data_IF_040875709573
#
_entry.id   IF_040875709573
#
_cell.length_a   1.000
_cell.length_b   1.000
_cell.length_c   1.000
_cell.angle_alpha   90.00
_cell.angle_beta   90.00
_cell.angle_gamma   90.00
#
_symmetry.space_group_name_H-M   'P 1'
#
loop_
_entity.id
_entity.type
_entity.pdbx_description
1 polymer ?
#
# COMPACT_ATOMS: atom_id res chain seq x y z
N UNK A 1 -12.95 -36.97 24.62
CA UNK A 1 -13.57 -36.38 23.39
C UNK A 1 -12.00 -35.55 22.89
N UNK A 2 -11.06 -34.75 23.91
CA UNK A 2 -9.77 -34.28 23.37
C UNK A 2 -8.78 -35.18 22.82
N UNK A 3 -8.73 -36.46 23.51
CA UNK A 3 -8.18 -37.74 22.94
C UNK A 3 -8.17 -37.66 21.15
N UNK A 4 -8.86 -37.32 20.61
CA UNK A 4 -9.14 -37.17 19.20
C UNK A 4 -8.19 -35.97 18.30
N UNK A 5 -8.15 -35.21 19.16
CA UNK A 5 -6.93 -33.87 18.37
C UNK A 5 -5.83 -34.21 19.13
N UNK A 6 -4.55 -34.11 18.03
CA UNK A 6 -2.86 -34.18 18.42
C UNK A 6 -2.64 -33.02 17.91
N UNK A 7 -2.23 -32.43 19.53
CA UNK A 7 -1.37 -30.89 19.03
C UNK A 7 0.38 -30.68 18.03
N UNK A 8 -0.39 -30.01 17.16
CA UNK A 8 0.76 -29.93 16.12
C UNK A 8 1.83 -28.81 16.51
N UNK A 9 1.24 -27.63 16.50
CA UNK A 9 2.27 -26.29 17.40
C UNK A 9 1.13 -25.43 18.61
N UNK A 10 2.02 -25.48 19.51
CA UNK A 10 1.39 -24.31 20.85
C UNK A 10 1.53 -23.09 20.35
N UNK A 11 0.71 -21.82 20.17
CA UNK A 11 0.56 -20.35 19.64
C UNK A 11 0.76 -19.83 20.66
N UNK A 12 0.44 -20.08 21.90
CA UNK A 12 0.19 -19.36 23.15
C UNK A 12 0.12 -20.01 24.15
N UNK A 13 -0.03 -19.16 25.83
CA UNK A 13 -0.20 -20.17 26.95
C UNK A 13 0.40 -19.35 28.14
N UNK A 14 -0.82 -19.03 28.76
CA UNK A 14 -0.92 -18.29 30.09
C UNK A 14 -1.31 -19.16 31.08
N UNK A 15 -1.75 -18.86 31.93
CA UNK A 15 -2.34 -19.29 33.19
C UNK A 15 -3.73 -19.38 32.58
N UNK A 16 -4.52 -18.43 31.99
CA UNK A 16 -6.10 -18.27 31.49
C UNK A 16 -6.08 -18.79 30.29
N UNK A 17 -5.31 -18.94 29.19
CA UNK A 17 -5.70 -19.31 28.02
C UNK A 17 -4.40 -20.04 27.70
N UNK A 18 -4.93 -20.87 26.85
CA UNK A 18 -3.91 -21.79 26.02
C UNK A 18 -4.43 -22.16 24.31
N UNK A 19 -3.64 -21.46 23.69
CA UNK A 19 -4.10 -21.62 21.99
C UNK A 19 -3.22 -22.35 21.17
N UNK A 20 -3.97 -23.65 20.37
CA UNK A 20 -2.97 -24.75 19.79
C UNK A 20 -3.70 -24.36 18.56
N UNK A 21 -2.85 -25.61 17.90
CA UNK A 21 -3.43 -25.76 16.32
C UNK A 21 -3.07 -27.15 16.45
N UNK A 22 -4.19 -28.18 15.91
CA UNK A 22 -4.16 -29.83 16.21
C UNK A 22 -4.65 -30.18 14.84
N UNK A 23 -4.40 -31.40 14.61
CA UNK A 23 -4.97 -32.12 13.64
C UNK A 23 -6.31 -33.14 14.61
N UNK A 24 -7.34 -33.15 13.86
CA UNK A 24 -8.38 -34.32 14.11
C UNK A 24 -7.99 -35.98 13.44
N UNK A 25 -7.99 -37.19 14.23
CA UNK A 25 -8.02 -38.54 13.89
C UNK A 25 -5.92 -38.34 13.03
N UNK A 26 -5.90 -39.74 12.80
CA UNK A 26 -4.50 -40.12 12.68
C UNK A 26 -3.67 -39.79 11.24
N UNK A 27 -4.67 -38.98 9.95
CA UNK A 27 -4.66 -39.09 8.86
C UNK A 27 -3.91 -37.23 8.66
N UNK A 28 -3.02 -36.99 8.45
CA UNK A 28 -2.40 -35.95 7.98
C UNK A 28 -3.38 -35.30 6.33
N UNK A 29 -3.97 -35.52 6.40
CA UNK A 29 -5.09 -34.66 5.30
C UNK A 29 -5.03 -32.90 5.42
N UNK A 30 -4.88 -32.41 4.37
CA UNK A 30 -4.51 -30.52 4.46
C UNK A 30 -6.29 -30.12 5.11
N UNK A 31 -6.67 -30.93 5.32
CA UNK A 31 -8.66 -30.53 5.57
C UNK A 31 -9.36 -30.63 7.04
N UNK A 32 -8.03 -31.19 8.05
CA UNK A 32 -8.62 -31.36 8.75
C UNK A 32 -7.46 -30.73 10.33
N UNK A 33 -7.16 -29.35 9.42
CA UNK A 33 -6.76 -28.65 10.77
C UNK A 33 -7.74 -27.74 12.05
N UNK A 34 -7.19 -27.30 13.38
CA UNK A 34 -7.91 -26.69 13.87
C UNK A 34 -7.00 -25.84 14.75
N UNK A 35 -7.38 -24.84 15.24
CA UNK A 35 -7.46 -23.95 16.03
C UNK A 35 -8.39 -24.71 17.47
N UNK A 36 -7.31 -24.70 18.95
CA UNK A 36 -8.24 -24.89 19.99
C UNK A 36 -7.67 -24.02 20.85
N UNK A 37 -8.86 -23.05 21.34
CA UNK A 37 -8.68 -22.19 21.97
C UNK A 37 -8.93 -22.88 23.49
N UNK A 38 -8.31 -23.72 24.88
CA UNK A 38 -7.97 -23.66 26.10
C UNK A 38 -8.37 -22.59 26.73
N UNK A 39 -9.68 -22.46 27.76
CA UNK A 39 -9.71 -21.69 28.36
C UNK A 39 -9.82 -22.04 29.77
N UNK A 40 -9.46 -21.45 31.03
CA UNK A 40 -9.99 -21.94 32.20
C UNK A 40 -10.66 -21.57 32.87
N UNK A 41 -11.78 -22.47 33.52
CA UNK A 41 -13.15 -22.29 33.99
C UNK A 41 -12.76 -21.67 35.66
N UNK A 42 -13.25 -19.98 35.61
CA UNK A 42 -12.66 -19.27 35.94
C UNK A 42 -13.70 -18.25 36.16
N UNK A 43 -14.09 -17.87 38.34
CA UNK A 43 -15.03 -16.62 37.95
C UNK A 43 -15.04 -15.87 36.69
N UNK A 44 -14.10 -15.42 36.46
CA UNK A 44 -13.85 -14.15 35.69
C UNK A 44 -14.01 -14.39 33.86
N UNK A 45 -13.85 -15.66 33.95
CA UNK A 45 -14.63 -16.11 32.49
C UNK A 45 -15.73 -16.55 32.40
N UNK A 46 -16.66 -17.21 33.51
CA UNK A 46 -17.54 -17.57 32.74
C UNK A 46 -18.57 -16.82 32.36
N UNK A 47 -18.72 -15.10 32.11
CA UNK A 47 -19.76 -14.72 31.50
C UNK A 47 -19.40 -14.97 29.79
N UNK A 48 -17.86 -15.04 29.72
CA UNK A 48 -17.25 -15.20 27.90
C UNK A 48 -17.93 -16.74 27.72
N UNK A 49 -17.63 -17.74 28.85
CA UNK A 49 -18.22 -19.36 28.36
C UNK A 49 -19.64 -19.02 28.00
N UNK A 50 -20.53 -18.46 28.74
CA UNK A 50 -22.28 -18.42 28.53
C UNK A 50 -22.42 -18.02 27.34
N UNK A 51 -21.85 -16.83 26.98
CA UNK A 51 -21.97 -16.03 25.45
C UNK A 51 -21.56 -16.79 24.07
N UNK A 52 -20.21 -17.53 24.50
CA UNK A 52 -19.74 -18.49 23.74
C UNK A 52 -20.33 -19.64 23.65
N UNK A 53 -21.29 -20.30 24.66
CA UNK A 53 -21.73 -21.31 24.53
C UNK A 53 -23.12 -21.29 23.93
N UNK A 54 -23.76 -19.81 23.98
CA UNK A 54 -24.88 -18.74 23.54
C UNK A 54 -24.71 -19.11 21.89
N UNK A 55 -23.73 -18.82 21.24
CA UNK A 55 -23.70 -18.79 19.78
C UNK A 55 -22.99 -20.29 19.36
N UNK A 56 -22.58 -21.06 20.13
CA UNK A 56 -22.09 -22.00 18.98
C UNK A 56 -23.68 -22.92 19.44
N UNK A 57 -24.80 -22.87 19.87
CA UNK A 57 -26.09 -23.51 20.00
C UNK A 57 -27.01 -23.01 19.52
N UNK A 58 -26.40 -21.46 19.21
CA UNK A 58 -27.62 -20.71 18.50
C UNK A 58 -28.13 -20.75 16.77
N UNK A 59 -28.81 -19.91 16.38
CA UNK A 59 -28.89 -20.10 14.86
C UNK A 59 -27.34 -18.94 14.38
N UNK A 60 -27.23 -18.74 15.27
CA UNK A 60 -26.14 -17.78 14.91
C UNK A 60 -24.72 -18.35 14.50
N UNK A 61 -24.74 -19.53 14.56
CA UNK A 61 -23.41 -20.71 14.81
C UNK A 61 -22.59 -20.50 14.07
N UNK A 62 -21.61 -20.04 13.92
CA UNK A 62 -20.96 -19.93 12.47
C UNK A 62 -20.09 -21.22 11.86
N UNK A 63 -19.82 -21.13 10.56
CA UNK A 63 -19.55 -22.19 10.18
C UNK A 63 -18.00 -22.69 10.37
N UNK A 64 -16.91 -22.23 10.82
CA UNK A 64 -15.71 -22.40 10.72
C UNK A 64 -15.71 -22.87 12.68
N UNK A 65 -16.77 -22.36 13.70
CA UNK A 65 -16.79 -23.13 15.02
C UNK A 65 -17.50 -24.25 15.22
N UNK A 66 -16.27 -25.54 15.15
CA UNK A 66 -16.38 -27.03 15.13
C UNK A 66 -17.54 -27.11 16.20
N UNK A 67 -16.36 -27.40 17.35
CA UNK A 67 -16.71 -27.81 18.52
C UNK A 67 -16.49 -26.58 20.04
N UNK A 68 -17.64 -26.92 20.92
CA UNK A 68 -17.64 -26.03 22.57
C UNK A 68 -18.07 -27.72 23.21
N UNK A 69 -16.97 -27.50 24.22
CA UNK A 69 -16.91 -28.11 25.07
C UNK A 69 -16.24 -28.09 26.61
N UNK A 70 -17.13 -29.15 27.70
CA UNK A 70 -16.01 -28.38 28.81
C UNK A 70 -15.58 -29.74 29.66
N UNK A 71 -14.21 -29.98 29.88
CA UNK A 71 -13.00 -30.67 30.24
C UNK A 71 -12.01 -30.08 31.22
N UNK A 72 -11.92 -31.40 32.49
CA UNK A 72 -10.77 -30.79 33.38
C UNK A 72 -10.86 -29.31 33.49
N UNK A 73 -11.79 -28.96 34.15
CA UNK A 73 -12.10 -27.34 34.65
C UNK A 73 -11.83 -26.21 33.31
N UNK A 74 -11.67 -26.88 32.28
CA UNK A 74 -11.51 -25.91 30.96
C UNK A 74 -12.52 -26.08 30.18
N UNK A 75 -12.73 -24.70 29.81
CA UNK A 75 -13.98 -25.05 28.40
C UNK A 75 -12.81 -24.78 26.81
N UNK A 76 -13.41 -26.01 26.35
CA UNK A 76 -12.61 -25.63 24.97
C UNK A 76 -13.06 -25.08 23.87
N UNK A 77 -13.45 -24.38 22.91
CA UNK A 77 -13.75 -23.53 21.49
C UNK A 77 -13.12 -24.29 20.41
N UNK A 78 -13.49 -24.51 19.99
CA UNK A 78 -12.36 -25.35 18.19
C UNK A 78 -13.07 -25.03 16.98
N UNK A 79 -11.78 -24.16 16.30
CA UNK A 79 -12.73 -23.42 15.16
C UNK A 79 -11.36 -24.16 13.84
N UNK A 80 -12.13 -24.11 12.61
CA UNK A 80 -10.98 -24.99 11.86
C UNK A 80 -9.88 -23.95 11.46
N UNK A 81 -9.09 -24.61 11.37
CA UNK A 81 -7.40 -23.27 10.51
C UNK A 81 -7.24 -24.01 9.45
N UNK A 82 -6.73 -22.89 8.83
CA UNK A 82 -6.10 -22.75 7.70
C UNK A 82 -4.86 -22.77 7.78
N UNK A 83 -3.72 -23.53 7.15
CA UNK A 83 -2.14 -22.75 7.42
C UNK A 83 -1.83 -21.83 5.99
N UNK A 84 -2.30 -20.73 6.28
CA UNK A 84 -2.25 -19.60 5.16
C UNK A 84 -1.44 -18.38 5.40
N UNK A 85 -0.93 -17.66 4.62
CA UNK A 85 -0.30 -17.22 4.99
C UNK A 85 -1.35 -15.28 5.29
N UNK A 86 -0.59 -14.72 6.77
CA UNK A 86 -0.95 -13.62 7.06
C UNK A 86 -1.26 -12.43 6.24
N UNK A 87 -1.84 -11.43 6.38
CA UNK A 87 -1.79 -10.40 5.54
C UNK A 87 -1.04 -9.35 5.72
N UNK A 88 -0.10 -9.48 7.05
CA UNK A 88 1.35 -8.60 7.78
C UNK A 88 2.56 -8.74 7.04
N UNK A 89 2.42 -10.87 6.90
CA UNK A 89 3.37 -10.96 6.08
C UNK A 89 3.41 -11.01 4.42
N UNK A 90 1.82 -11.74 4.00
CA UNK A 90 1.71 -11.17 2.65
C UNK A 90 1.82 -9.49 1.69
N UNK A 91 1.57 -8.78 2.71
CA UNK A 91 1.67 -7.33 1.92
C UNK A 91 2.80 -6.57 2.94
N UNK A 92 3.75 -7.23 3.36
CA UNK A 92 4.97 -6.47 3.91
C UNK A 92 5.65 -5.59 2.60
N UNK A 93 6.12 -4.81 3.03
CA UNK A 93 6.31 -3.68 1.71
C UNK A 93 7.76 -4.19 1.10
N UNK A 94 8.61 -5.24 1.40
CA UNK A 94 9.59 -5.56 0.86
C UNK A 94 9.44 -6.65 -0.11
N UNK A 95 8.03 -7.30 0.12
CA UNK A 95 7.82 -8.45 -0.69
C UNK A 95 6.79 -7.90 -1.76
N UNK A 96 6.17 -6.49 -1.03
CA UNK A 96 4.62 -6.24 -1.77
C UNK A 96 4.80 -6.49 -3.75
N UNK A 97 3.92 -7.23 -4.09
CA UNK A 97 4.06 -6.94 -5.56
C UNK A 97 2.95 -7.20 -6.44
N UNK A 98 1.43 -7.12 -5.64
CA UNK A 98 0.36 -7.00 -5.06
C UNK A 98 -0.20 -5.89 -6.42
N UNK A 99 -0.97 -5.26 -7.58
CA UNK A 99 -1.58 -4.23 -7.92
C UNK A 99 -2.72 -3.73 -7.11
N UNK A 100 -2.98 -2.38 -7.02
CA UNK A 100 -3.83 -1.26 -6.14
C UNK A 100 -5.10 -2.26 -6.18
N UNK A 101 -5.72 -2.30 -7.38
CA UNK A 101 -7.25 -3.03 -7.25
C UNK A 101 -7.72 -4.14 -6.96
N UNK A 102 -6.29 -5.14 -7.09
CA UNK A 102 -6.42 -6.23 -6.48
C UNK A 102 -6.13 -6.46 -5.02
N UNK A 103 -5.97 -5.83 -4.08
CA UNK A 103 -5.62 -4.89 -2.91
C UNK A 103 -7.03 -4.62 -2.22
N UNK A 104 -7.54 -3.99 -3.25
CA UNK A 104 -8.66 -2.98 -2.71
C UNK A 104 -10.03 -4.48 -2.70
N UNK A 105 -9.84 -5.27 -3.22
CA UNK A 105 -10.95 -6.59 -3.86
C UNK A 105 -10.67 -7.49 -2.19
N UNK A 106 -9.68 -7.30 -2.27
CA UNK A 106 -8.63 -8.64 -0.87
C UNK A 106 -9.39 -7.48 0.49
N UNK A 107 -9.07 -6.00 0.44
CA UNK A 107 -9.83 -5.81 1.80
C UNK A 107 -11.33 -5.67 1.81
N UNK A 108 -11.78 -5.70 1.22
CA UNK A 108 -13.33 -5.63 0.83
C UNK A 108 -14.06 -7.08 0.88
N UNK A 109 -13.31 -7.89 0.60
CA UNK A 109 -13.46 -9.42 1.17
C UNK A 109 -13.20 -9.98 2.38
N UNK A 110 -12.40 -8.96 3.23
CA UNK A 110 -11.87 -9.04 4.58
C UNK A 110 -12.79 -8.07 5.42
N UNK A 111 -13.53 -7.26 4.85
CA UNK A 111 -14.37 -6.61 5.87
C UNK A 111 -15.75 -6.89 5.76
N UNK A 112 -16.25 -7.56 4.78
CA UNK A 112 -17.23 -8.39 4.43
C UNK A 112 -17.18 -9.29 5.78
N UNK A 113 -16.13 -10.59 5.16
CA UNK A 113 -15.84 -11.24 6.48
C UNK A 113 -15.84 -11.04 7.99
N UNK A 114 -15.17 -9.93 8.39
CA UNK A 114 -15.73 -9.54 10.05
C UNK A 114 -17.11 -9.11 10.10
N UNK A 115 -17.33 -8.11 9.28
CA UNK A 115 -19.37 -7.84 9.64
C UNK A 115 -20.13 -9.44 9.62
N UNK A 116 -19.69 -10.31 8.92
CA UNK A 116 -20.56 -11.76 9.67
C UNK A 116 -19.76 -12.39 10.62
N UNK A 117 -18.88 -11.82 11.21
CA UNK A 117 -18.89 -12.31 12.86
C UNK A 117 -19.05 -11.37 13.85
N UNK A 118 -19.59 -9.95 13.20
CA UNK A 118 -20.25 -9.31 14.66
C UNK A 118 -20.97 -9.74 15.80
N UNK A 119 -21.84 -11.06 15.53
CA UNK A 119 -22.48 -11.65 17.23
C UNK A 119 -21.31 -12.26 17.72
N UNK A 120 -20.08 -12.39 17.84
CA UNK A 120 -19.14 -12.59 18.20
C UNK A 120 -19.09 -11.45 19.54
N UNK A 121 -18.45 -12.31 20.64
CA UNK A 121 -18.52 -11.19 21.69
C UNK A 121 -16.77 -10.47 21.25
N UNK A 122 -17.41 -9.04 21.85
CA UNK A 122 -16.07 -8.15 21.72
C UNK A 122 -14.93 -8.41 21.97
N UNK A 123 -14.64 -8.76 22.73
CA UNK A 123 -13.13 -9.63 23.56
C UNK A 123 -12.44 -10.61 21.96
N UNK A 124 -13.38 -11.54 21.85
CA UNK A 124 -12.74 -12.42 20.38
C UNK A 124 -12.81 -11.29 19.27
N UNK A 125 -13.55 -10.30 19.16
CA UNK A 125 -13.83 -9.95 17.64
C UNK A 125 -12.22 -9.14 17.73
N UNK A 126 -11.58 -8.35 18.79
CA UNK A 126 -10.59 -7.66 19.25
C UNK A 126 -9.23 -8.54 19.02
N UNK A 127 -9.22 -9.81 18.97
CA UNK A 127 -8.36 -10.74 18.82
C UNK A 127 -8.31 -10.94 17.75
N UNK A 128 -9.29 -11.10 16.65
CA UNK A 128 -9.46 -12.42 15.70
C UNK A 128 -9.40 -11.00 14.22
N UNK A 129 -9.69 -9.69 14.88
CA UNK A 129 -9.73 -8.75 13.57
C UNK A 129 -7.63 -7.85 13.44
N UNK A 130 -6.82 -8.47 14.76
CA UNK A 130 -5.45 -8.51 14.72
C UNK A 130 -5.15 -8.87 13.09
N UNK A 131 -4.16 -7.83 12.41
CA UNK A 131 -3.67 -8.32 11.15
C UNK A 131 -2.86 -9.64 10.86
N UNK A 132 -2.69 -10.04 12.14
CA UNK A 132 -1.65 -11.34 12.05
C UNK A 132 -2.48 -12.31 12.28
N UNK A 133 -4.32 -12.07 12.66
CA UNK A 133 -5.01 -13.51 12.41
C UNK A 133 -6.23 -13.93 11.44
N UNK A 134 -5.70 -12.83 10.10
CA UNK A 134 -6.54 -12.60 8.71
C UNK A 134 -5.68 -12.75 7.74
N UNK A 135 -5.85 -14.31 7.10
CA UNK A 135 -5.17 -15.31 6.07
C UNK A 135 -5.80 -14.89 4.90
N UNK A 136 -4.84 -14.64 3.61
CA UNK A 136 -5.09 -14.61 2.41
C UNK A 136 -4.50 -16.20 1.67
N UNK A 137 -5.23 -17.06 1.36
CA UNK A 137 -4.49 -18.05 0.22
C UNK A 137 -4.29 -17.62 -1.30
N UNK A 138 -3.76 -17.96 -1.75
CA UNK A 138 -3.38 -17.97 -3.22
C UNK A 138 -4.49 -18.27 -4.19
N UNK A 139 -5.87 -18.94 -3.68
CA UNK A 139 -7.14 -18.24 -4.20
C UNK A 139 -7.97 -17.29 -4.05
N UNK A 140 -6.98 -16.17 -3.09
CA UNK A 140 -7.79 -15.03 -2.68
C UNK A 140 -8.65 -15.19 -1.66
N UNK A 141 -9.31 -16.30 -1.47
CA UNK A 141 -10.15 -16.96 -0.01
C UNK A 141 -9.74 -16.48 1.38
N UNK A 142 -10.32 -15.52 1.81
CA UNK A 142 -9.96 -15.01 3.41
C UNK A 142 -10.48 -15.91 4.50
N UNK A 143 -9.43 -16.30 5.39
CA UNK A 143 -9.33 -17.36 6.26
C UNK A 143 -9.26 -16.35 8.04
N UNK A 144 -10.02 -16.60 8.67
CA UNK A 144 -9.49 -16.02 9.87
C UNK A 144 -9.09 -17.38 11.34
N UNK A 145 -8.49 -17.06 11.59
CA UNK A 145 -7.02 -17.42 12.82
C UNK A 145 -7.96 -17.01 13.87
N UNK A 146 -8.28 -18.10 14.31
CA UNK A 146 -9.23 -17.74 15.49
C UNK A 146 -8.29 -18.01 16.97
N UNK A 147 -7.08 -16.89 16.90
CA UNK A 147 -6.42 -17.01 17.70
C UNK A 147 -7.02 -16.00 19.20
N UNK A 148 -6.86 -16.50 20.02
CA UNK A 148 -7.93 -15.96 21.52
C UNK A 148 -6.25 -15.57 22.19
N UNK A 149 -5.24 -15.37 22.37
CA UNK A 149 -4.10 -15.48 23.28
C UNK A 149 -4.72 -13.90 23.84
N UNK A 150 -4.96 -13.14 23.39
CA UNK A 150 -4.55 -11.60 24.29
C UNK A 150 -5.87 -11.36 24.67
N UNK A 151 -7.09 -11.58 24.82
CA UNK A 151 -8.76 -11.81 25.15
C UNK A 151 -8.89 -11.35 26.39
N UNK A 152 -7.68 -11.66 27.38
CA UNK A 152 -7.69 -11.16 28.83
C UNK A 152 -6.58 -9.98 29.16
N UNK A 153 -6.03 -9.93 27.61
CA UNK A 153 -4.53 -8.96 27.80
C UNK A 153 -5.20 -6.93 28.12
N UNK A 154 -6.82 -7.47 27.58
CA UNK A 154 -7.13 -5.53 27.39
C UNK A 154 -7.14 -4.75 28.41
N UNK A 155 -6.29 -3.45 28.72
CA UNK A 155 -6.61 -2.76 29.76
C UNK A 155 -7.75 -2.20 30.58
N UNK A 156 -7.96 -2.64 31.64
CA UNK A 156 -9.44 -2.08 32.34
C UNK A 156 -9.69 -1.34 32.06
N UNK A 157 -9.21 -0.27 31.64
CA UNK A 157 -9.46 1.19 30.83
C UNK A 157 -9.74 1.48 29.40
N UNK A 158 -9.55 0.60 28.45
CA UNK A 158 -9.31 0.40 27.04
C UNK A 158 -11.40 -0.12 26.80
N UNK A 159 -11.64 0.76 26.01
CA UNK A 159 -12.43 0.57 25.31
C UNK A 159 -12.12 -0.62 24.02
N UNK A 160 -13.17 -1.69 24.38
CA UNK A 160 -13.32 -2.52 22.83
C UNK A 160 -13.83 -2.48 21.40
N UNK A 161 -14.49 -1.28 21.43
CA UNK A 161 -14.84 -0.93 20.06
C UNK A 161 -13.52 -0.22 19.90
N UNK A 162 -12.88 1.31 20.32
CA UNK A 162 -11.93 1.36 19.76
C UNK A 162 -10.76 0.34 19.43
N UNK A 163 -10.38 -0.61 20.11
CA UNK A 163 -9.10 -2.16 19.64
C UNK A 163 -9.89 -2.44 18.38
N UNK A 164 -11.39 -2.60 18.21
CA UNK A 164 -11.55 -3.08 16.83
C UNK A 164 -11.33 -2.48 16.29
N UNK A 165 -11.43 -0.98 16.15
CA UNK A 165 -11.71 0.30 15.24
C UNK A 165 -10.18 0.55 14.80
N UNK A 166 -9.12 0.34 15.90
CA UNK A 166 -7.68 0.17 15.67
C UNK A 166 -7.54 -0.76 14.76
N UNK A 167 -7.91 -2.14 15.01
CA UNK A 167 -7.34 -3.09 14.09
C UNK A 167 -8.06 -3.34 12.41
N UNK A 168 -9.48 -2.19 12.50
CA UNK A 168 -9.42 -2.21 11.02
C UNK A 168 -8.32 -1.05 10.44
N UNK A 169 -8.32 0.10 11.18
CA UNK A 169 -6.98 0.36 10.84
C UNK A 169 -6.20 0.41 10.51
N UNK A 170 -5.59 -0.73 10.97
CA UNK A 170 -4.24 -1.35 10.98
C UNK A 170 -4.03 -2.53 9.84
N UNK A 171 -5.25 -2.90 9.51
CA UNK A 171 -5.77 -3.93 8.23
C UNK A 171 -5.58 -2.98 7.07
N UNK A 172 -6.20 -2.12 6.71
CA UNK A 172 -6.72 -1.19 5.89
C UNK A 172 -4.62 -0.39 5.82
N UNK A 173 -4.33 -0.21 6.33
CA UNK A 173 -2.84 0.57 6.89
C UNK A 173 -1.90 -0.77 6.55
N UNK A 174 -2.10 -2.16 6.65
CA UNK A 174 -0.90 -3.50 6.29
C UNK A 174 -0.86 -3.47 4.95
N UNK A 175 -2.90 -3.60 4.64
CA UNK A 175 -2.57 -3.74 2.68
C UNK A 175 -2.44 -2.81 2.12
N UNK A 176 -2.26 -1.53 2.63
CA UNK A 176 -1.74 -0.18 1.89
C UNK A 176 -0.80 0.72 2.82
N UNK A 177 0.09 -0.38 3.12
CA UNK A 177 1.38 0.15 3.42
C UNK A 177 2.35 1.55 2.56
N UNK A 178 1.81 1.43 1.65
CA UNK A 178 2.80 2.22 0.83
C UNK A 178 2.29 3.33 0.63
N UNK A 179 0.99 3.04 -0.20
CA UNK A 179 0.07 4.35 -0.46
C UNK A 179 -0.17 4.83 0.73
N UNK A 180 -0.15 4.38 2.18
CA UNK A 180 -0.92 5.01 3.31
C UNK A 180 0.38 5.64 4.24
N UNK A 181 1.50 5.66 3.80
CA UNK A 181 2.50 6.56 4.26
C UNK A 181 3.16 7.30 3.20
N UNK A 182 2.49 7.56 1.92
CA UNK A 182 2.40 8.38 0.72
C UNK A 182 2.02 10.05 1.72
N UNK A 183 2.51 11.14 2.01
CA UNK A 183 1.67 11.94 2.51
C UNK A 183 0.87 12.68 1.44
N UNK A 184 1.46 12.78 0.14
CA UNK A 184 0.74 13.11 -0.99
C UNK A 184 -1.17 12.49 -1.00
N UNK A 185 -0.84 11.31 -0.41
CA UNK A 185 -2.10 10.40 -0.51
C UNK A 185 -3.20 10.85 0.59
N UNK A 186 -3.64 12.46 0.03
CA UNK A 186 -4.82 12.69 1.41
C UNK A 186 -5.81 12.01 1.14
N UNK A 187 -6.24 11.68 0.71
CA UNK A 187 -7.30 10.69 0.68
C UNK A 187 -7.05 9.41 1.61
N UNK A 188 -6.47 8.84 1.18
CA UNK A 188 -6.03 7.57 2.36
C UNK A 188 -5.91 8.15 3.30
N UNK A 189 -4.76 9.42 3.73
CA UNK A 189 -4.97 9.59 5.01
C UNK A 189 -6.22 9.78 5.75
N UNK A 190 -7.00 10.61 4.98
CA UNK A 190 -8.67 10.57 5.71
C UNK A 190 -9.31 9.41 5.72
N UNK A 191 -9.45 8.21 5.25
CA UNK A 191 -9.58 7.46 5.34
C UNK A 191 -9.22 6.71 6.42
N UNK A 192 -8.04 6.69 7.28
CA UNK A 192 -7.43 5.75 8.25
C UNK A 192 -7.41 6.78 9.18
N UNK A 193 -7.56 8.18 9.11
CA UNK A 193 -8.45 8.98 9.93
C UNK A 193 -9.72 8.75 11.00
N UNK A 194 -10.74 8.41 9.70
CA UNK A 194 -11.81 7.88 9.67
C UNK A 194 -12.09 7.03 10.55
N UNK A 195 -11.09 5.78 10.18
CA UNK A 195 -11.81 4.81 10.68
C UNK A 195 -11.16 4.78 12.34
N UNK A 196 -9.80 5.04 12.38
CA UNK A 196 -9.24 5.62 13.84
C UNK A 196 -10.37 6.02 14.83
N UNK A 197 -11.29 7.33 14.25
CA UNK A 197 -12.28 8.15 14.74
C UNK A 197 -13.51 7.23 15.12
N UNK A 198 -13.53 6.32 13.98
CA UNK A 198 -15.21 5.44 14.11
C UNK A 198 -15.81 6.65 13.43
N UNK A 199 -15.60 7.15 12.44
CA UNK A 199 -16.83 7.75 11.76
C UNK A 199 -17.62 7.62 10.84
N UNK A 200 -16.70 6.25 10.29
CA UNK A 200 -17.46 5.20 9.28
C UNK A 200 -18.99 4.51 10.09
N UNK A 201 -20.22 5.11 10.12
CA UNK A 201 -21.44 4.33 10.24
C UNK A 201 -21.52 2.54 9.96
N UNK A 202 -20.78 2.32 8.68
CA UNK A 202 -20.69 1.19 8.40
C UNK A 202 -19.59 0.57 7.30
N UNK A 203 -19.44 -0.49 7.36
CA UNK A 203 -18.20 -1.09 6.58
C UNK A 203 -18.67 -0.81 4.67
N UNK A 204 -19.84 -0.57 4.34
CA UNK A 204 -20.33 -0.67 3.15
C UNK A 204 -19.56 1.03 2.85
N UNK A 205 -20.01 1.84 3.66
CA UNK A 205 -19.50 3.29 3.55
C UNK A 205 -17.97 3.64 3.58
N UNK A 206 -17.40 2.91 4.66
CA UNK A 206 -16.19 2.72 4.55
C UNK A 206 -15.65 1.78 2.93
N UNK A 207 -16.04 1.05 2.12
CA UNK A 207 -15.89 0.29 0.67
C UNK A 207 -15.97 1.11 -0.09
N UNK A 208 -16.80 2.24 0.40
CA UNK A 208 -17.33 3.35 -1.09
C UNK A 208 -16.24 4.11 -1.30
N UNK A 209 -15.92 5.19 0.23
CA UNK A 209 -14.88 6.25 0.09
C UNK A 209 -13.95 5.45 -0.12
N UNK A 210 -13.14 4.05 0.11
CA UNK A 210 -11.97 3.49 -0.20
C UNK A 210 -12.00 2.99 -1.98
N UNK A 211 -13.42 3.09 -2.58
CA UNK A 211 -13.00 2.78 -3.86
C UNK A 211 -13.03 4.27 -4.91
N UNK A 212 -13.76 5.37 -3.95
CA UNK A 212 -13.49 6.76 -4.45
C UNK A 212 -12.44 7.28 -4.43
N UNK A 213 -11.67 6.79 -3.51
CA UNK A 213 -9.85 7.19 -3.01
C UNK A 213 -9.32 6.59 -4.56
N UNK A 214 -9.48 5.63 -5.31
CA UNK A 214 -8.57 5.02 -6.24
C UNK A 214 -8.87 5.51 -7.56
N UNK A 215 -10.13 6.20 -7.57
CA UNK A 215 -10.59 6.79 -8.74
C UNK A 215 -9.49 8.02 -9.22
N UNK A 216 -9.34 8.72 -8.05
CA UNK A 216 -7.94 10.18 -7.73
C UNK A 216 -6.80 9.37 -7.67
N UNK A 217 -6.50 8.18 -7.60
CA UNK A 217 -5.07 8.12 -7.71
C UNK A 217 -4.49 7.51 -8.67
N UNK A 218 -5.57 7.17 -9.61
CA UNK A 218 -5.83 6.41 -11.27
C UNK A 218 -5.75 7.88 -12.15
N UNK A 219 -6.19 9.01 -11.93
CA UNK A 219 -6.08 10.22 -12.91
C UNK A 219 -4.64 10.89 -12.25
N UNK A 220 -3.85 10.33 -11.59
CA UNK A 220 -2.67 11.41 -11.21
C UNK A 220 -1.82 10.49 -12.14
N UNK A 221 -1.27 11.20 -13.53
CA UNK A 221 -0.73 10.84 -15.03
C UNK A 221 -0.25 9.75 -15.04
N UNK A 222 -0.70 8.84 -15.75
CA UNK A 222 0.33 7.44 -16.27
C UNK A 222 1.52 7.78 -15.81
N UNK A 223 2.43 8.33 -16.33
CA UNK A 223 3.52 8.74 -15.92
C UNK A 223 4.31 8.84 -14.38
N UNK A 224 3.22 8.87 -13.21
CA UNK A 224 3.03 8.70 -12.14
C UNK A 224 2.76 7.26 -11.43
N UNK A 225 2.06 6.76 -12.31
CA UNK A 225 1.64 5.53 -12.21
C UNK A 225 2.82 4.50 -12.53
N UNK A 226 3.54 4.66 -13.70
CA UNK A 226 4.36 3.65 -13.99
C UNK A 226 5.42 3.80 -13.21
N UNK A 227 5.81 5.41 -12.99
CA UNK A 227 7.03 5.37 -11.82
C UNK A 227 6.77 5.01 -10.59
N UNK A 228 5.77 4.65 -10.13
CA UNK A 228 5.30 3.78 -8.57
C UNK A 228 5.63 2.58 -8.77
N UNK A 229 5.25 1.67 -10.76
CA UNK A 229 5.12 0.43 -10.56
C UNK A 229 6.86 -0.04 -10.68
N UNK A 230 7.40 0.67 -11.20
CA UNK A 230 8.90 0.47 -11.18
C UNK A 230 9.84 0.81 -9.86
N UNK A 231 9.33 1.47 -9.83
CA UNK A 231 9.79 1.85 -8.05
C UNK A 231 9.67 0.62 -6.82
N UNK A 232 8.27 -0.12 -7.42
CA UNK A 232 7.59 -0.83 -6.09
C UNK A 232 8.56 -2.21 -7.01
N UNK A 233 9.23 -2.50 -7.85
CA UNK A 233 9.64 -3.73 -8.56
C UNK A 233 11.61 -3.29 -7.89
N UNK A 234 11.94 -1.85 -7.79
CA UNK A 234 13.16 -1.30 -7.89
C UNK A 234 14.16 -2.71 -7.12
N UNK A 235 13.34 -3.67 -6.03
CA UNK A 235 14.53 -4.56 -5.51
C UNK A 235 14.41 -5.43 -5.89
N UNK A 236 13.33 -6.34 -7.07
CA UNK A 236 13.38 -7.45 -7.26
C UNK A 236 14.21 -7.16 -9.09
N UNK A 237 13.98 -5.89 -9.53
CA UNK A 237 14.97 -5.16 -10.57
C UNK A 237 16.66 -5.73 -10.18
N UNK A 238 16.73 -5.24 -9.39
CA UNK A 238 17.96 -5.18 -8.39
C UNK A 238 18.67 -6.55 -8.57
N UNK A 239 17.92 -7.50 -7.95
CA UNK A 239 18.27 -8.56 -7.76
C UNK A 239 18.71 -9.55 -9.54
N UNK A 240 17.59 -9.02 -9.93
CA UNK A 240 17.69 -9.75 -11.42
C UNK A 240 18.48 -9.44 -12.35
N UNK A 241 18.96 -7.83 -12.26
CA UNK A 241 20.09 -7.35 -12.78
C UNK A 241 21.08 -7.96 -12.66
N UNK A 242 21.61 -8.23 -10.93
CA UNK A 242 22.89 -8.99 -10.40
C UNK A 242 22.84 -10.02 -11.42
N UNK A 243 21.73 -10.91 -11.54
CA UNK A 243 21.81 -11.81 -12.16
C UNK A 243 22.22 -12.02 -13.95
N UNK A 244 21.64 -10.95 -14.47
CA UNK A 244 22.25 -10.61 -16.02
C UNK A 244 23.03 -10.66 -15.89
N UNK A 245 23.62 -9.42 -15.53
CA UNK A 245 25.03 -9.01 -15.23
C UNK A 245 25.97 -10.18 -15.20
N UNK A 246 25.90 -11.29 -13.93
CA UNK A 246 26.53 -12.76 -13.66
C UNK A 246 26.08 -13.32 -15.54
N UNK A 247 25.51 -13.26 -15.75
CA UNK A 247 25.02 -14.54 -17.16
C UNK A 247 25.82 -13.52 -18.54
N UNK A 248 25.17 -12.43 -18.32
CA UNK A 248 26.42 -11.31 -19.57
C UNK A 248 28.26 -12.05 -19.18
N UNK A 249 28.40 -11.56 -17.94
CA UNK A 249 29.79 -11.52 -18.07
C UNK A 249 30.68 -13.15 -18.01
N UNK A 250 29.64 -14.04 -17.74
CA UNK A 250 30.02 -15.75 -18.30
C UNK A 250 29.51 -15.53 -19.70
N UNK A 251 28.93 -15.39 -20.36
CA UNK A 251 29.05 -15.54 -22.08
C UNK A 251 30.13 -14.28 -22.66
N UNK A 252 29.63 -13.16 -22.26
CA UNK A 252 31.15 -12.66 -22.78
C UNK A 252 32.50 -13.69 -22.88
N UNK A 253 32.80 -14.00 -21.31
CA UNK A 253 34.06 -14.50 -20.79
C UNK A 253 34.23 -15.87 -21.57
N UNK A 254 32.96 -16.82 -21.67
CA UNK A 254 33.03 -17.81 -22.56
C UNK A 254 33.34 -17.95 -24.26
N UNK A 255 32.61 -16.90 -24.76
CA UNK A 255 33.31 -15.76 -25.92
C UNK A 255 34.42 -15.74 -26.12
N UNK A 256 34.65 -15.12 -25.31
CA UNK A 256 36.26 -15.04 -25.68
C UNK A 256 37.52 -16.25 -25.25
N UNK A 257 37.41 -17.13 -24.29
CA UNK A 257 37.44 -18.61 -24.38
C UNK A 257 37.42 -19.02 -25.87
N UNK A 258 36.14 -19.01 -26.30
CA UNK A 258 35.89 -19.59 -27.57
C UNK A 258 36.49 -18.81 -28.98
N UNK A 259 36.68 -17.75 -29.03
CA UNK A 259 37.67 -16.98 -30.22
C UNK A 259 39.03 -17.20 -29.79
N UNK A 260 39.50 -17.56 -28.73
CA UNK A 260 40.64 -17.74 -28.01
C UNK A 260 41.34 -19.33 -28.58
N UNK A 261 39.92 -20.12 -28.49
CA UNK A 261 40.46 -21.68 -28.68
C UNK A 261 40.02 -21.68 -30.51
N UNK A 262 39.63 -21.00 -31.31
CA UNK A 262 39.50 -21.22 -32.63
C UNK A 262 40.28 -19.97 -33.12
N UNK A 263 41.32 -19.37 -32.20
CA UNK A 263 42.40 -18.48 -33.24
C UNK A 263 43.39 -18.58 -33.57
N UNK A 264 43.59 -20.01 -34.11
CA UNK A 264 44.31 -20.83 -34.84
C UNK A 264 43.28 -21.67 -36.24
N UNK A 265 42.13 -21.51 -36.43
CA UNK A 265 41.53 -21.23 -37.76
C UNK A 265 41.20 -20.64 -37.99
N UNK A 266 40.99 -19.35 -38.77
CA UNK A 266 40.91 -18.33 -39.32
C UNK A 266 41.51 -18.54 -41.34
N UNK A 267 40.75 -18.89 -41.87
CA UNK A 267 40.61 -18.53 -43.32
C UNK A 267 41.39 -17.10 -43.70
N UNK A 268 42.07 -16.70 -44.78
CA UNK A 268 42.33 -15.31 -45.09
C UNK A 268 40.90 -14.59 -45.15
N UNK A 269 41.14 -13.29 -44.57
CA UNK A 269 39.88 -11.28 -44.43
C UNK A 269 39.66 -11.72 -46.06
N UNK A 270 38.30 -11.07 -45.91
CA UNK A 270 37.90 -10.78 -47.38
C UNK A 270 37.15 -9.58 -46.85
N UNK A 271 37.90 -8.12 -47.35
CA UNK A 271 38.16 -6.81 -47.02
C UNK A 271 36.23 -6.97 -47.37
N UNK A 272 35.46 -5.79 -46.44
CA UNK A 272 34.06 -5.45 -47.01
C UNK A 272 34.29 -4.06 -47.17
N UNK A 273 34.05 -4.19 -48.37
CA UNK A 273 33.81 -2.83 -49.39
C UNK A 273 32.13 -2.15 -48.73
N UNK A 274 32.16 -1.02 -48.18
CA UNK A 274 30.85 -0.09 -48.06
C UNK A 274 31.09 0.79 -49.44
N UNK A 275 29.97 1.02 -50.13
CA UNK A 275 29.30 2.01 -51.08
C UNK A 275 28.31 2.82 -50.37
N UNK A 276 28.43 3.99 -50.13
CA UNK A 276 27.29 5.58 -50.01
C UNK A 276 27.56 6.31 -51.28
N UNK A 277 26.22 6.55 -51.83
CA UNK A 277 26.70 7.93 -52.79
C UNK A 277 27.03 7.38 -54.52
N UNK A 278 28.05 6.43 -54.67
CA UNK A 278 28.80 6.00 -55.53
C UNK A 278 30.00 6.02 -55.99
N UNK A 279 30.67 6.43 -54.38
CA UNK A 279 31.92 6.15 -53.74
C UNK A 279 32.53 4.87 -53.43
N UNK A 280 33.86 4.41 -53.48
CA UNK A 280 34.35 2.89 -52.73
C UNK A 280 35.35 3.60 -51.48
N UNK A 281 35.04 3.09 -50.16
CA UNK A 281 35.92 3.41 -49.60
C UNK A 281 36.69 1.65 -49.57
N UNK A 282 37.89 1.94 -49.49
CA UNK A 282 39.08 1.20 -48.55
C UNK A 282 39.26 1.62 -47.04
N UNK A 283 38.87 0.75 -46.16
CA UNK A 283 39.60 0.95 -44.55
C UNK A 283 40.95 0.59 -44.70
N UNK A 284 41.61 1.42 -44.89
CA UNK A 284 43.35 1.24 -44.55
C UNK A 284 43.28 1.90 -43.11
N UNK A 285 43.51 1.27 -42.68
CA UNK A 285 44.38 1.83 -41.24
C UNK A 285 45.80 1.96 -40.81
N UNK A 286 45.38 3.68 -40.95
CA UNK A 286 46.84 4.61 -40.82
C UNK A 286 46.82 5.83 -41.40
N UNK A 287 46.32 6.97 -40.56
CA UNK A 287 46.63 7.98 -40.27
C UNK A 287 46.03 9.30 -39.44
N UNK A 288 47.22 9.95 -38.91
CA UNK A 288 46.70 10.87 -38.00
C UNK A 288 46.63 12.64 -38.71
N UNK A 289 45.92 13.14 -39.05
CA UNK A 289 46.09 14.66 -39.23
C UNK A 289 45.25 15.30 -38.65
N UNK A 290 45.28 16.23 -37.55
CA UNK A 290 44.27 17.08 -37.31
C UNK A 290 43.76 18.29 -38.09
N UNK A 291 42.07 18.41 -38.06
CA UNK A 291 41.65 19.30 -38.99
C UNK A 291 40.48 19.96 -37.75
N UNK A 292 40.93 20.91 -37.49
CA UNK A 292 39.88 22.03 -36.43
C UNK A 292 38.83 22.52 -37.69
N UNK A 293 37.48 22.99 -37.42
CA UNK A 293 36.62 23.56 -38.27
C UNK A 293 35.73 24.09 -36.79
N UNK A 294 36.19 25.67 -36.79
CA UNK A 294 34.97 26.56 -35.91
C UNK A 294 34.03 26.95 -36.89
N UNK A 295 32.66 26.87 -37.06
CA UNK A 295 32.17 27.92 -37.64
C UNK A 295 30.80 28.60 -36.13
N UNK A 296 30.63 29.96 -36.39
CA UNK A 296 30.09 30.96 -35.75
C UNK A 296 28.41 30.62 -35.46
N UNK A 297 27.89 31.31 -34.30
CA UNK A 297 26.51 30.88 -34.34
C UNK A 297 25.94 31.36 -32.50
N UNK A 298 26.26 32.75 -32.25
CA UNK A 298 25.29 33.51 -31.23
C UNK A 298 25.18 33.09 -29.95
N UNK A 299 25.18 32.78 -29.00
CA UNK A 299 24.17 32.92 -27.91
C UNK A 299 24.03 34.15 -27.24
N UNK A 300 22.86 34.76 -27.21
CA UNK A 300 22.27 35.61 -26.57
C UNK A 300 21.47 35.30 -25.43
N UNK A 301 22.01 35.42 -23.98
CA UNK A 301 21.64 35.35 -22.55
C UNK A 301 20.77 37.15 -22.79
N UNK A 302 20.04 36.63 -21.86
CA UNK A 302 18.84 37.97 -21.41
C UNK A 302 18.52 37.36 -19.92
N UNK A 303 18.73 38.29 -19.53
CA UNK A 303 18.08 38.38 -17.93
C UNK A 303 17.03 39.34 -17.51
N UNK A 304 16.13 39.22 -17.02
CA UNK A 304 15.06 40.41 -17.14
C UNK A 304 14.94 40.17 -15.08
N UNK A 305 15.16 41.83 -14.94
CA UNK A 305 14.84 42.00 -13.40
C UNK A 305 13.27 42.06 -13.29
N UNK A 306 13.55 41.68 -11.60
CA UNK A 306 11.94 41.60 -10.97
C UNK A 306 11.88 43.27 -10.39
N UNK A 307 10.57 43.54 -11.16
CA UNK A 307 9.95 44.48 -10.39
C UNK A 307 8.70 44.99 -11.35
N UNK A 308 7.27 45.09 -11.17
CA UNK A 308 6.26 45.01 -11.62
C UNK A 308 5.60 44.25 -12.62
N UNK A 309 4.53 43.56 -12.23
CA UNK A 309 3.72 42.70 -12.55
C UNK A 309 1.94 43.31 -12.21
N UNK A 310 1.38 43.48 -13.73
CA UNK A 310 -0.03 43.70 -13.36
C UNK A 310 -0.90 43.33 -12.53
N UNK A 311 -1.81 43.84 -12.15
CA UNK A 311 -3.15 43.34 -10.87
C UNK A 311 -4.09 42.38 -12.61
N UNK A 312 -3.50 40.61 -11.45
CA UNK A 312 -4.56 39.89 -12.81
C UNK A 312 -5.83 39.48 -11.89
N UNK A 313 -6.76 39.89 -12.97
CA UNK A 313 -8.15 39.24 -12.54
C UNK A 313 -7.92 38.06 -13.14
N UNK A 314 -8.32 36.77 -12.49
CA UNK A 314 -8.75 35.52 -13.37
C UNK A 314 -10.44 35.53 -13.10
N UNK A 315 -11.00 34.92 -14.23
CA UNK A 315 -11.90 34.49 -14.42
C UNK A 315 -12.06 32.80 -14.40
N UNK A 316 -13.40 32.20 -13.46
CA UNK A 316 -13.81 30.79 -12.79
C UNK A 316 -13.53 29.67 -14.37
N UNK A 317 -13.21 29.95 -15.19
CA UNK A 317 -13.71 28.77 -16.34
C UNK A 317 -12.96 28.67 -17.36
N UNK A 318 -11.89 28.98 -17.01
CA UNK A 318 -9.92 27.54 -17.68
C UNK A 318 -10.49 26.66 -16.99
N UNK A 319 -9.99 25.86 -17.62
CA UNK A 319 -9.31 24.05 -17.47
C UNK A 319 -7.97 24.67 -17.15
N UNK A 320 -8.19 25.16 -16.02
CA UNK A 320 -6.83 25.37 -15.32
C UNK A 320 -6.32 24.77 -14.07
N UNK A 321 -5.49 23.28 -14.33
CA UNK A 321 -4.90 22.97 -13.30
C UNK A 321 -5.00 23.36 -11.73
N UNK A 322 -5.37 23.26 -10.68
CA UNK A 322 -5.66 23.85 -9.50
C UNK A 322 -5.30 22.77 -8.32
N UNK A 323 -4.13 23.11 -6.83
CA UNK A 323 -4.17 22.29 -5.69
C UNK A 323 -5.65 22.58 -4.95
N UNK A 324 -5.85 21.72 -4.11
CA UNK A 324 -6.74 22.15 -3.00
C UNK A 324 -6.31 22.07 -1.46
N UNK A 325 -5.88 23.55 -1.28
CA UNK A 325 -5.88 23.39 0.30
C UNK A 325 -6.28 23.50 1.43
N UNK A 326 -6.45 22.90 2.30
CA UNK A 326 -7.40 23.08 3.95
C UNK A 326 -6.60 24.57 4.52
N UNK A 327 -7.20 25.18 4.78
CA UNK A 327 -6.72 26.11 5.43
C UNK A 327 -6.73 26.04 7.05
N UNK A 328 -5.45 25.56 7.78
CA UNK A 328 -5.29 24.95 9.30
C UNK A 328 -5.98 27.09 10.05
N UNK A 329 -5.73 26.56 11.86
CA UNK A 329 -5.63 27.68 12.19
C UNK A 329 -4.31 28.35 12.64
N UNK A 330 -3.34 28.42 12.04
CA UNK A 330 -2.38 28.51 11.88
C UNK A 330 -2.11 29.63 10.67
N UNK A 331 -2.60 29.05 9.37
CA UNK A 331 -2.11 29.67 8.36
C UNK A 331 -3.03 31.19 7.80
N UNK A 332 -1.84 31.56 7.41
CA UNK A 332 -2.32 33.04 6.91
C UNK A 332 -2.71 32.44 5.06
N UNK A 333 -3.30 33.81 4.37
CA UNK A 333 -3.12 33.68 2.70
C UNK A 333 -1.33 33.64 2.88
N UNK A 334 -0.42 34.72 3.48
CA UNK A 334 0.79 35.00 2.86
C UNK A 334 1.73 33.80 3.20
N UNK A 335 1.51 32.99 4.17
CA UNK A 335 1.83 31.78 4.65
C UNK A 335 1.66 30.70 3.50
N UNK A 336 0.31 30.61 2.98
CA UNK A 336 -0.19 29.88 1.88
C UNK A 336 0.56 29.90 0.67
N UNK A 337 0.50 31.05 0.25
CA UNK A 337 1.41 31.17 -0.95
C UNK A 337 2.67 30.67 -1.33
N UNK A 338 3.66 31.67 0.44
CA UNK A 338 4.68 30.90 0.29
C UNK A 338 5.31 29.93 0.40
N UNK A 339 4.63 28.94 1.14
CA UNK A 339 4.56 27.77 1.20
C UNK A 339 4.27 26.78 -0.37
N UNK A 340 3.54 27.38 -1.03
CA UNK A 340 2.83 26.49 -2.12
C UNK A 340 4.05 27.46 -3.58
N UNK A 341 4.10 28.67 -3.77
CA UNK A 341 4.58 29.20 -4.71
C UNK A 341 6.10 29.50 -4.72
N UNK A 342 6.32 29.53 -3.46
CA UNK A 342 7.58 30.48 -3.03
C UNK A 342 7.86 31.64 -2.56
N UNK A 343 6.95 32.41 -2.84
CA UNK A 343 6.76 33.80 -2.80
C UNK A 343 4.98 34.35 -2.16
N UNK A 344 5.10 35.78 -1.94
CA UNK A 344 3.74 35.88 -1.24
C UNK A 344 3.08 36.77 -2.51
N UNK A 345 3.62 36.80 -3.63
CA UNK A 345 3.13 37.57 -4.60
C UNK A 345 2.10 37.33 -5.14
N UNK A 346 1.77 35.88 -5.41
CA UNK A 346 -0.01 35.04 -5.78
C UNK A 346 -0.69 35.61 -5.01
N UNK A 347 -0.37 36.18 -3.80
CA UNK A 347 -1.95 36.28 -2.73
C UNK A 347 -3.38 36.77 -4.01
N UNK A 348 -3.09 37.74 -4.71
CA UNK A 348 -4.41 38.55 -5.01
C UNK A 348 -4.92 37.40 -6.25
N UNK A 349 -4.05 36.76 -6.77
CA UNK A 349 -4.93 36.08 -8.21
C UNK A 349 -4.87 34.79 -7.05
N UNK A 350 -4.97 34.11 -6.30
CA UNK A 350 -5.03 33.22 -5.15
C UNK A 350 -6.71 33.71 -4.93
N UNK A 351 -6.81 34.91 -4.30
CA UNK A 351 -8.26 35.19 -3.86
C UNK A 351 -9.24 35.52 -5.28
N UNK A 352 -8.82 35.81 -6.26
CA UNK A 352 -9.55 36.00 -7.60
C UNK A 352 -10.06 34.51 -7.91
N UNK A 353 -9.40 33.36 -7.75
CA UNK A 353 -9.35 32.02 -8.50
C UNK A 353 -10.25 31.85 -7.13
N UNK A 354 -10.41 31.88 -6.25
CA UNK A 354 -11.41 31.20 -5.32
C UNK A 354 -12.31 32.22 -4.93
N UNK A 355 -12.65 33.52 -6.21
CA UNK A 355 -14.14 34.41 -5.71
C UNK A 355 -14.20 35.02 -4.15
N UNK A 356 -13.11 35.54 -3.66
CA UNK A 356 -13.13 35.95 -2.15
C UNK A 356 -12.40 36.84 -2.46
N UNK A 357 -13.09 38.18 -2.16
CA UNK A 357 -13.05 39.26 -2.03
C UNK A 357 -12.44 39.63 -0.70
N UNK A 358 -12.20 39.86 0.08
CA UNK A 358 -10.50 39.77 1.40
C UNK A 358 -10.50 38.97 2.06
N UNK A 359 -9.22 39.20 2.28
CA UNK A 359 -7.64 37.69 3.05
C UNK A 359 -8.95 37.57 4.09
N UNK A 360 -9.53 38.34 4.95
CA UNK A 360 -10.26 38.03 6.19
C UNK A 360 -11.62 37.55 6.07
N UNK A 361 -11.59 36.83 4.90
CA UNK A 361 -12.84 36.07 4.97
C UNK A 361 -12.66 34.01 4.82
N UNK A 362 -10.92 33.88 4.83
CA UNK A 362 -10.48 33.17 4.61
C UNK A 362 -10.12 32.38 5.99
N UNK A 363 -11.24 31.99 6.51
CA UNK A 363 -11.03 31.02 7.81
C UNK A 363 -10.60 29.60 8.31
N UNK A 364 -10.23 28.98 9.12
CA UNK A 364 -9.60 27.90 9.30
C UNK A 364 -10.94 26.53 9.17
N UNK A 365 -10.74 25.72 7.81
CA UNK A 365 -11.56 25.05 7.50
C UNK A 365 -11.96 24.70 6.19
N UNK A 366 -12.04 26.22 5.69
CA UNK A 366 -12.22 26.51 3.99
C UNK A 366 -11.45 26.23 3.25
N UNK A 367 -11.59 25.34 2.16
CA UNK A 367 -11.02 25.11 1.16
C UNK A 367 -10.65 26.00 0.03
N UNK A 368 -9.40 26.18 -0.15
CA UNK A 368 -8.97 27.38 -1.14
C UNK A 368 -8.34 26.57 -2.26
N UNK A 369 -8.31 26.42 -3.35
CA UNK A 369 -8.36 25.92 -4.79
C UNK A 369 -6.52 27.30 -5.09
N UNK A 370 -5.39 26.21 -5.27
CA UNK A 370 -4.50 26.80 -5.40
C UNK A 370 -3.92 27.08 -7.05
N UNK A 371 -4.24 27.87 -8.22
CA UNK A 371 -3.66 27.54 -9.05
C UNK A 371 -2.27 27.19 -9.63
N UNK A 372 -1.78 26.38 -10.87
CA UNK A 372 -0.46 26.23 -11.04
C UNK A 372 -0.05 27.29 -11.79
N UNK A 373 1.69 27.68 -10.94
CA UNK A 373 2.08 28.94 -11.48
C UNK A 373 2.18 28.62 -13.08
N UNK A 374 2.59 27.93 -13.76
CA UNK A 374 2.82 27.50 -15.24
C UNK A 374 1.45 28.38 -16.13
N UNK A 375 0.45 27.97 -15.33
CA UNK A 375 -0.77 28.12 -15.83
C UNK A 375 -1.50 29.68 -15.45
N UNK A 376 -0.93 30.07 -14.56
CA UNK A 376 -0.74 31.39 -14.23
C UNK A 376 -0.45 32.68 -15.06
N UNK A 377 1.20 31.84 -15.59
CA UNK A 377 2.04 32.46 -16.58
C UNK A 377 1.46 32.28 -18.01
N UNK A 378 0.65 31.52 -18.06
CA UNK A 378 0.22 31.32 -19.67
C UNK A 378 -0.87 32.00 -20.15
N UNK A 379 -1.77 32.49 -19.24
CA UNK A 379 -2.54 33.32 -19.86
C UNK A 379 -1.90 35.25 -19.88
N UNK A 380 -1.16 35.57 -19.31
CA UNK A 380 -0.03 36.30 -19.76
C UNK A 380 0.64 36.75 -20.68
N UNK A 381 0.49 35.86 -21.78
CA UNK A 381 1.16 35.89 -23.38
C UNK A 381 0.11 35.54 -24.35
N UNK A 382 -0.92 35.85 -24.36
CA UNK A 382 -1.88 36.27 -25.00
C UNK A 382 -2.70 37.95 -25.17
#
# INVERSE_FOLDING_TARGET
>A
MINNYIQIAKLFSSELIKVTVSYKNKKIIDKNMYIINKIAYKKETVELFKRLRSIFFGQDKLEDFIEFFISNNNFYCIFRYKDAESINLKYDKKILTSVFEERTQILELILVKIELLKNLPKEILACITKPENIQVDLEKKIYIKYNFQDIFKNDKNLNLDDVISKNIHDIIFTIFQKESQNKYNVKMQMILDKCKNKIYESIPELIIDFKNSEKSIKNSGIVSYIKTQIFLRKYLIKKYTNLAIILAVTAGLSYLVYIKLNEGNKPADSIKLVSIGGINYTADIKDDSKKNIILDGSYVSQTIDTHNIPELIISSDSDIDFEDHVVKQTDTLDSICDEYYGTTDYKNSVLSFNNIENQEDIKPGNILKLPDILSILEENFE
#
